data_IF_177777069317
#
_entry.id   IF_177777069317
#
_cell.length_a   1.000
_cell.length_b   1.000
_cell.length_c   1.000
_cell.angle_alpha   90.00
_cell.angle_beta   90.00
_cell.angle_gamma   90.00
#
_symmetry.space_group_name_H-M   'P 1'
#
loop_
_entity.id
_entity.type
_entity.pdbx_description
1 polymer ?
#
# COMPACT_ATOMS: atom_id res chain seq x y z
N UNK A 1 -20.85 1.07 24.60
CA UNK A 1 -20.82 0.69 22.97
C UNK A 1 -22.87 0.37 22.45
N UNK A 2 -23.22 1.01 21.75
CA UNK A 2 -23.98 1.09 21.07
C UNK A 2 -24.19 -0.72 20.46
N UNK A 3 -24.85 -1.37 20.52
CA UNK A 3 -25.34 -2.47 20.28
C UNK A 3 -26.15 -2.33 18.74
N UNK A 4 -25.86 -2.85 17.93
CA UNK A 4 -26.55 -2.90 16.72
C UNK A 4 -27.62 -4.05 16.86
N UNK A 5 -28.94 -2.92 16.26
CA UNK A 5 -30.09 -3.71 16.08
C UNK A 5 -30.03 -4.96 15.37
N UNK A 6 -30.60 -6.20 14.75
CA UNK A 6 -30.44 -7.31 14.29
C UNK A 6 -30.56 -6.76 12.88
N UNK A 7 -31.19 -6.17 12.24
CA UNK A 7 -31.47 -5.50 10.77
C UNK A 7 -29.91 -4.98 10.21
N UNK A 8 -29.51 -4.24 11.16
CA UNK A 8 -28.09 -3.46 11.19
C UNK A 8 -26.97 -4.02 11.15
N UNK A 9 -27.12 -5.76 11.85
CA UNK A 9 -25.52 -6.55 11.92
C UNK A 9 -25.80 -7.12 10.70
N UNK A 10 -26.95 -7.66 9.86
CA UNK A 10 -27.39 -8.62 8.85
C UNK A 10 -27.04 -7.56 7.81
N UNK A 11 -27.08 -6.26 8.14
CA UNK A 11 -26.37 -5.42 6.56
C UNK A 11 -25.09 -5.13 6.58
N UNK A 12 -24.31 -5.50 7.69
CA UNK A 12 -23.35 -5.14 8.44
C UNK A 12 -22.50 -6.36 7.88
N UNK A 13 -23.49 -7.53 7.99
CA UNK A 13 -22.30 -8.87 7.70
C UNK A 13 -22.21 -8.82 5.80
N UNK A 14 -23.64 -8.28 5.03
CA UNK A 14 -23.81 -8.75 3.66
C UNK A 14 -23.11 -7.95 3.48
N UNK A 15 -22.84 -6.51 3.82
CA UNK A 15 -21.85 -5.37 3.28
C UNK A 15 -20.08 -6.22 3.37
N UNK A 16 -19.78 -6.66 4.36
CA UNK A 16 -18.26 -7.39 4.85
C UNK A 16 -18.57 -8.34 3.56
N UNK A 17 -19.28 -8.94 3.53
CA UNK A 17 -19.15 -10.36 2.28
C UNK A 17 -18.44 -9.88 1.28
N UNK A 18 -19.38 -8.63 0.68
CA UNK A 18 -19.37 -8.23 -0.57
C UNK A 18 -18.13 -7.14 -0.99
N UNK A 19 -17.78 -6.82 0.18
CA UNK A 19 -16.18 -5.86 0.62
C UNK A 19 -15.05 -6.93 0.04
N UNK A 20 -15.14 -8.03 1.05
CA UNK A 20 -14.03 -9.41 0.85
C UNK A 20 -14.20 -9.63 -0.57
N UNK A 21 -15.27 -9.96 -0.85
CA UNK A 21 -15.38 -11.01 -2.37
C UNK A 21 -14.82 -9.65 -3.37
N UNK A 22 -15.27 -8.29 -3.38
CA UNK A 22 -14.65 -7.49 -4.53
C UNK A 22 -12.69 -7.34 -4.60
N UNK A 23 -12.54 -7.57 -3.01
CA UNK A 23 -11.04 -7.28 -2.69
C UNK A 23 -10.37 -8.40 -3.10
N UNK A 24 -10.99 -9.89 -2.85
CA UNK A 24 -10.11 -11.13 -3.45
C UNK A 24 -10.54 -10.93 -5.31
N UNK A 25 -11.07 -10.43 -5.85
CA UNK A 25 -11.24 -10.11 -7.10
C UNK A 25 -10.29 -9.33 -7.98
N UNK A 26 -10.13 -8.25 -7.13
CA UNK A 26 -9.93 -7.28 -7.82
C UNK A 26 -8.06 -6.82 -6.79
N UNK A 27 -8.16 -6.57 -5.27
CA UNK A 27 -7.01 -6.24 -4.49
C UNK A 27 -6.47 -7.48 -4.19
N UNK A 28 -6.36 -8.78 -4.34
CA UNK A 28 -6.33 -9.82 -3.94
C UNK A 28 -4.84 -9.74 -2.61
N UNK A 29 -4.65 -9.59 -1.77
CA UNK A 29 -3.38 -9.73 -1.18
C UNK A 29 -2.82 -11.18 -0.73
N UNK A 30 -2.33 -11.35 -2.10
CA UNK A 30 -1.21 -12.73 -2.05
C UNK A 30 -0.53 -12.55 -0.71
N UNK A 31 -0.14 -13.53 -0.04
CA UNK A 31 0.61 -13.62 1.17
C UNK A 31 1.33 -14.39 0.95
N UNK A 32 2.40 -14.27 -0.75
CA UNK A 32 3.55 -14.00 -0.25
C UNK A 32 4.30 -13.06 0.91
N UNK A 33 5.39 -13.13 0.88
CA UNK A 33 6.61 -11.75 1.27
C UNK A 33 6.64 -11.30 0.57
N UNK A 34 5.45 -10.08 -0.11
CA UNK A 34 5.75 -9.01 -0.87
C UNK A 34 7.13 -8.16 -0.90
N UNK A 35 7.85 -8.29 -1.68
CA UNK A 35 9.23 -7.25 -1.65
C UNK A 35 8.89 -5.55 -1.37
N UNK A 36 9.63 -5.07 -0.23
CA UNK A 36 9.41 -3.86 0.05
C UNK A 36 9.19 -2.40 -1.35
N UNK A 37 9.61 -3.26 -2.19
CA UNK A 37 9.23 -2.60 -3.45
C UNK A 37 7.92 -3.05 -4.03
N UNK A 38 7.71 -4.16 -3.81
CA UNK A 38 5.91 -4.56 -4.68
C UNK A 38 5.28 -3.51 -3.68
N UNK A 39 5.12 -3.49 -2.34
CA UNK A 39 4.61 -2.76 -1.33
C UNK A 39 4.24 -1.35 -1.79
N UNK A 40 6.13 -0.91 -1.99
CA UNK A 40 6.00 0.53 -2.67
C UNK A 40 5.15 0.93 -4.04
N UNK A 41 5.09 0.01 -4.70
CA UNK A 41 4.62 -0.28 -6.11
C UNK A 41 2.50 -0.07 -5.67
N UNK A 42 2.02 -0.97 -4.94
CA UNK A 42 1.12 -0.87 -4.56
C UNK A 42 0.57 0.61 -3.54
N UNK A 43 1.14 0.68 -3.11
CA UNK A 43 0.72 2.23 -2.65
C UNK A 43 0.89 3.32 -3.01
N UNK A 44 1.84 3.24 -4.41
CA UNK A 44 1.39 4.64 -5.48
C UNK A 44 0.89 4.50 -6.00
N UNK A 45 0.19 2.89 -6.41
CA UNK A 45 -0.78 2.88 -7.89
C UNK A 45 -2.44 3.29 -6.88
N UNK A 46 -2.20 2.95 -5.57
CA UNK A 46 -3.70 3.57 -4.22
C UNK A 46 -3.67 4.83 -4.49
N UNK A 47 -2.50 5.54 -4.54
CA UNK A 47 -1.97 7.12 -4.60
C UNK A 47 -1.98 7.68 -5.62
N UNK A 48 -2.28 7.14 -7.01
CA UNK A 48 -2.07 7.84 -7.71
C UNK A 48 -0.76 8.32 -8.52
N UNK A 49 0.22 7.88 -8.13
CA UNK A 49 1.38 8.67 -8.24
C UNK A 49 2.24 7.54 -8.86
N UNK A 50 3.41 8.31 -9.85
CA UNK A 50 4.29 7.75 -10.66
C UNK A 50 5.65 7.71 -10.07
N UNK A 51 6.39 6.97 -11.00
CA UNK A 51 8.03 7.32 -10.40
C UNK A 51 8.33 8.57 -10.61
N UNK A 52 8.17 9.85 -11.29
CA UNK A 52 8.44 10.60 -10.75
C UNK A 52 8.11 11.83 -9.97
N UNK A 53 6.97 11.37 -8.84
CA UNK A 53 6.35 11.70 -7.96
C UNK A 53 7.16 11.01 -6.82
N UNK A 54 7.61 9.65 -7.16
CA UNK A 54 8.60 8.76 -6.37
C UNK A 54 9.71 9.85 -5.81
N UNK A 55 10.25 9.98 -7.18
CA UNK A 55 11.39 11.06 -7.23
C UNK A 55 11.77 12.23 -6.51
N UNK A 56 10.40 12.76 -6.22
CA UNK A 56 9.96 14.08 -5.72
C UNK A 56 10.26 13.53 -3.83
N UNK A 57 9.04 12.50 -3.75
CA UNK A 57 9.21 12.14 -2.21
C UNK A 57 10.52 11.93 -1.87
N UNK A 58 11.84 11.34 -2.59
CA UNK A 58 12.62 10.56 -2.10
C UNK A 58 13.85 12.00 -1.90
N UNK A 59 13.42 12.86 -2.75
CA UNK A 59 14.06 13.83 -3.08
C UNK A 59 15.54 14.21 -4.01
N UNK A 60 15.09 12.71 -5.08
CA UNK A 60 16.28 12.47 -6.27
C UNK A 60 15.40 11.95 -7.07
N UNK A 61 14.99 12.92 -8.51
CA UNK A 61 13.87 12.70 -9.14
C UNK A 61 14.47 11.21 -10.28
N UNK A 62 16.08 10.87 -9.86
CA UNK A 62 16.58 9.98 -11.18
C UNK A 62 16.60 8.60 -10.70
N UNK A 63 15.57 8.75 -9.02
CA UNK A 63 16.02 7.38 -8.18
C UNK A 63 14.94 6.60 -8.48
N UNK A 64 13.75 7.35 -8.99
CA UNK A 64 11.99 6.84 -8.66
C UNK A 64 11.59 5.96 -9.65
N UNK A 65 12.19 5.66 -10.85
CA UNK A 65 11.71 4.70 -12.10
C UNK A 65 12.88 3.49 -11.25
N UNK A 66 14.09 3.70 -11.40
CA UNK A 66 14.89 2.53 -11.14
C UNK A 66 14.41 1.76 -10.07
N UNK A 67 14.00 2.29 -8.68
CA UNK A 67 13.46 1.89 -7.36
C UNK A 67 12.62 0.74 -7.67
N UNK A 68 11.08 1.64 -8.56
CA UNK A 68 10.04 0.93 -9.07
C UNK A 68 10.21 -0.37 -10.00
N UNK A 69 11.41 -0.50 -10.90
CA UNK A 69 11.87 -1.30 -11.73
C UNK A 69 12.37 -2.84 -11.36
N UNK A 70 13.00 -2.22 -9.41
CA UNK A 70 13.90 -2.94 -8.93
C UNK A 70 15.34 -2.88 -9.26
N UNK A 71 15.52 -2.04 -9.88
CA UNK A 71 17.24 -1.57 -10.37
C UNK A 71 17.90 -1.28 -9.31
N UNK A 72 17.38 -1.01 -7.74
CA UNK A 72 18.00 -0.01 -6.90
C UNK A 72 16.95 -0.79 -5.90
N UNK A 73 18.02 -1.25 -4.42
CA UNK A 73 16.87 -0.82 -3.20
C UNK A 73 17.16 0.48 -2.86
N UNK A 74 15.84 0.16 -1.80
CA UNK A 74 16.02 1.31 -1.08
C UNK A 74 16.89 1.24 -0.18
N UNK A 75 17.27 2.63 0.31
CA UNK A 75 18.39 3.07 1.84
C UNK A 75 17.40 3.15 2.98
N UNK A 76 17.93 2.81 3.98
CA UNK A 76 17.24 3.28 4.86
C UNK A 76 16.45 4.17 5.28
N UNK A 77 17.26 5.37 4.73
CA UNK A 77 16.43 6.77 4.76
C UNK A 77 15.42 7.66 4.01
N UNK A 78 15.64 6.36 2.91
CA UNK A 78 14.66 6.48 2.03
C UNK A 78 12.82 5.70 2.51
N UNK A 79 13.18 4.29 3.27
CA UNK A 79 12.44 3.43 3.81
C UNK A 79 11.55 4.68 4.65
N UNK A 80 12.66 5.50 5.21
CA UNK A 80 12.01 6.73 6.78
C UNK A 80 10.98 7.60 6.25
N UNK A 81 11.60 8.17 5.10
CA UNK A 81 10.75 8.96 4.34
C UNK A 81 9.87 8.62 3.56
N UNK A 82 9.20 7.02 3.16
CA UNK A 82 8.31 6.47 2.45
C UNK A 82 7.16 6.39 3.61
N UNK A 83 7.71 5.60 5.01
CA UNK A 83 7.24 5.15 6.31
C UNK A 83 6.38 6.71 6.43
N UNK A 84 7.06 7.91 6.76
CA UNK A 84 6.30 9.21 7.04
C UNK A 84 5.47 9.45 5.96
N UNK A 85 5.52 9.59 4.59
CA UNK A 85 4.86 9.75 3.70
C UNK A 85 3.59 8.86 3.47
N UNK A 86 3.19 7.48 3.32
CA UNK A 86 2.51 7.06 3.57
C UNK A 86 1.56 6.52 4.90
N UNK A 87 2.37 7.21 6.26
CA UNK A 87 2.19 7.26 6.89
C UNK A 87 2.24 5.35 7.74
N UNK A 88 2.87 4.51 7.09
CA UNK A 88 3.19 3.38 7.00
C UNK A 88 4.63 2.53 8.12
N UNK A 89 4.35 1.98 8.93
CA UNK A 89 6.08 1.62 9.60
C UNK A 89 7.01 1.52 8.56
N UNK A 90 7.85 1.73 8.24
CA UNK A 90 9.33 1.73 7.65
C UNK A 90 9.24 0.71 7.53
N UNK A 91 9.62 -0.36 8.26
CA UNK A 91 10.37 -1.86 8.37
C UNK A 91 9.50 -2.73 7.39
N UNK A 92 8.01 -2.19 7.07
CA UNK A 92 7.25 -2.62 5.67
C UNK A 92 8.32 -2.95 4.34
N UNK A 93 8.79 -1.83 4.44
CA UNK A 93 9.72 -1.55 2.60
C UNK A 93 11.01 -2.60 2.79
N UNK A 94 11.84 -3.55 4.02
CA UNK A 94 12.79 -4.38 3.87
C UNK A 94 12.45 -5.74 3.33
#
# INVERSE_FOLDING_TARGET
KQELEPNESDFLEVMTILIEHYEDEHHRIESGKKTGVELLRHLMEENGLNGADLGRILGNRTEGYPILRGERELTKSQMRRLGEHFNVPPGLFL
#
